data_IF_037573863187
#
_entry.id   IF_037573863187
#
_cell.length_a   1.000
_cell.length_b   1.000
_cell.length_c   1.000
_cell.angle_alpha   90.00
_cell.angle_beta   90.00
_cell.angle_gamma   90.00
#
_symmetry.space_group_name_H-M   'P 1'
#
loop_
_entity.id
_entity.type
_entity.pdbx_description
1 polymer ?
#
# COMPACT_ATOMS: atom_id res chain seq x y z
N UNK A 1 -61.80 62.55 -29.23
CA UNK A 1 -61.59 62.29 -31.03
C UNK A 1 -62.41 62.91 -31.67
N UNK A 2 -64.22 63.08 -31.03
CA UNK A 2 -65.05 63.93 -31.73
C UNK A 2 -64.93 65.62 -32.31
N UNK A 3 -64.10 66.08 -31.28
CA UNK A 3 -63.73 67.66 -31.76
C UNK A 3 -63.04 67.61 -32.85
N UNK A 4 -61.80 67.54 -32.52
CA UNK A 4 -60.61 67.08 -33.31
C UNK A 4 -60.92 67.28 -34.96
N UNK A 5 -61.64 66.32 -35.25
CA UNK A 5 -62.64 65.90 -36.79
C UNK A 5 -63.61 66.99 -36.88
N UNK A 6 -64.34 67.66 -36.36
CA UNK A 6 -65.40 68.53 -36.44
C UNK A 6 -63.92 70.60 -37.00
N UNK A 7 -63.00 70.30 -35.86
CA UNK A 7 -61.89 71.61 -36.49
C UNK A 7 -61.63 71.21 -37.69
N UNK A 8 -60.82 70.29 -37.74
CA UNK A 8 -60.24 70.11 -39.50
C UNK A 8 -61.30 69.82 -40.25
N UNK A 9 -62.46 69.72 -40.12
CA UNK A 9 -63.00 69.96 -41.12
C UNK A 9 -63.97 71.44 -41.60
N UNK A 10 -63.86 71.86 -39.90
CA UNK A 10 -63.75 73.41 -40.28
C UNK A 10 -62.90 74.59 -41.11
N UNK A 11 -61.71 73.92 -40.59
CA UNK A 11 -60.32 74.45 -40.92
C UNK A 11 -60.47 74.02 -42.59
N UNK A 12 -60.54 72.69 -43.27
CA UNK A 12 -60.94 72.53 -44.61
C UNK A 12 -61.83 73.24 -45.42
N UNK A 13 -63.24 73.54 -44.49
CA UNK A 13 -64.12 74.47 -45.11
C UNK A 13 -63.51 75.76 -45.66
N UNK A 14 -62.57 76.55 -44.24
CA UNK A 14 -62.71 77.97 -44.32
C UNK A 14 -61.54 78.30 -45.13
N UNK A 15 -60.70 77.11 -45.59
CA UNK A 15 -59.61 77.63 -46.16
C UNK A 15 -59.17 78.10 -47.80
N UNK A 16 -60.00 77.02 -48.35
CA UNK A 16 -59.50 77.06 -50.18
C UNK A 16 -61.12 77.65 -50.66
N UNK A 17 -61.83 78.21 -49.73
CA UNK A 17 -62.98 78.97 -50.79
C UNK A 17 -62.48 80.64 -50.93
N UNK A 18 -61.72 81.43 -50.68
CA UNK A 18 -61.87 82.79 -50.89
C UNK A 18 -61.05 82.78 -52.54
N UNK A 19 -61.05 82.24 -53.33
CA UNK A 19 -60.23 82.38 -54.04
C UNK A 19 -60.78 81.56 -55.93
N UNK A 20 -62.29 80.94 -55.39
CA UNK A 20 -62.64 79.58 -55.92
C UNK A 20 -64.07 80.42 -56.93
N UNK A 21 -64.24 80.05 -57.94
CA UNK A 21 -65.38 79.88 -58.57
C UNK A 21 -66.83 79.63 -57.95
N UNK A 22 -67.70 80.15 -57.89
CA UNK A 22 -69.01 79.78 -57.75
C UNK A 22 -69.23 78.59 -57.54
N UNK A 23 -69.02 77.83 -58.87
CA UNK A 23 -69.13 76.39 -59.17
C UNK A 23 -68.25 75.62 -58.29
N UNK A 24 -67.00 75.81 -58.60
CA UNK A 24 -66.05 74.99 -57.50
C UNK A 24 -66.66 75.13 -56.03
N UNK A 25 -67.11 76.27 -55.72
CA UNK A 25 -66.93 76.47 -53.85
C UNK A 25 -68.68 75.19 -53.56
N UNK A 26 -69.73 75.22 -55.03
CA UNK A 26 -70.52 74.28 -54.96
C UNK A 26 -69.95 73.19 -54.87
N UNK A 27 -69.39 72.29 -55.16
CA UNK A 27 -68.79 71.07 -55.87
C UNK A 27 -67.93 70.57 -54.53
N UNK A 28 -67.38 71.64 -53.72
CA UNK A 28 -66.61 71.34 -52.75
C UNK A 28 -68.07 71.38 -51.61
N UNK A 29 -68.99 71.67 -51.60
CA UNK A 29 -70.11 72.00 -50.53
C UNK A 29 -70.87 70.44 -50.81
N UNK A 30 -70.95 70.17 -51.81
CA UNK A 30 -71.19 68.69 -52.39
C UNK A 30 -70.50 67.90 -51.78
N UNK A 31 -69.07 67.90 -52.24
CA UNK A 31 -68.12 66.91 -51.31
C UNK A 31 -67.91 66.56 -49.91
N UNK A 32 -67.93 68.01 -48.88
CA UNK A 32 -67.57 68.01 -47.76
C UNK A 32 -69.10 67.10 -47.16
N UNK A 33 -70.28 68.06 -47.44
CA UNK A 33 -71.51 67.06 -47.43
C UNK A 33 -71.89 65.49 -47.81
N UNK A 34 -71.05 64.69 -49.00
CA UNK A 34 -71.16 63.71 -48.79
C UNK A 34 -70.27 62.93 -47.88
N UNK A 35 -68.89 63.89 -47.75
CA UNK A 35 -68.15 63.02 -46.81
C UNK A 35 -69.08 63.12 -45.54
N UNK A 36 -69.47 64.19 -44.62
CA UNK A 36 -70.11 64.29 -43.59
C UNK A 36 -71.18 63.12 -43.01
N UNK A 37 -71.62 63.24 -44.75
CA UNK A 37 -72.96 61.91 -44.04
C UNK A 37 -72.35 60.64 -44.97
N UNK A 38 -71.39 60.36 -45.17
CA UNK A 38 -71.09 59.21 -44.84
C UNK A 38 -69.93 58.44 -43.67
N UNK A 39 -69.77 59.20 -43.07
CA UNK A 39 -69.01 59.48 -41.44
C UNK A 39 -70.58 59.42 -40.53
N UNK A 40 -71.71 59.62 -41.01
CA UNK A 40 -73.01 60.17 -40.03
C UNK A 40 -73.68 58.80 -40.51
N UNK A 41 -73.61 58.38 -39.12
CA UNK A 41 -74.58 56.55 -39.12
C UNK A 41 -75.72 56.99 -38.46
N UNK A 42 -76.77 56.29 -38.51
CA UNK A 42 -78.53 56.68 -38.03
C UNK A 42 -79.06 57.66 -38.54
N UNK A 43 -80.03 58.46 -37.15
CA UNK A 43 -80.84 59.33 -37.30
C UNK A 43 -80.39 60.84 -38.17
N UNK A 44 -79.13 61.22 -37.92
CA UNK A 44 -78.25 62.02 -38.24
C UNK A 44 -77.96 61.98 -40.15
N UNK A 45 -77.94 60.90 -40.53
CA UNK A 45 -77.93 60.90 -41.61
C UNK A 45 -79.35 60.87 -42.50
N UNK A 46 -80.30 60.53 -41.61
CA UNK A 46 -81.95 60.61 -42.41
C UNK A 46 -82.11 62.46 -42.37
N UNK A 47 -81.49 62.75 -41.51
CA UNK A 47 -82.16 64.23 -41.16
C UNK A 47 -81.19 64.95 -42.81
N UNK A 48 -79.80 65.19 -42.87
CA UNK A 48 -79.37 65.11 -43.71
C UNK A 48 -79.74 65.27 -45.38
N UNK A 49 -80.38 64.07 -45.55
CA UNK A 49 -80.63 63.67 -46.85
C UNK A 49 -82.04 64.07 -47.11
N UNK A 50 -83.17 64.93 -46.21
CA UNK A 50 -84.23 65.56 -46.18
C UNK A 50 -83.87 67.11 -46.42
N UNK A 51 -82.68 67.70 -46.05
CA UNK A 51 -82.19 69.01 -46.39
C UNK A 51 -81.89 69.50 -47.48
N UNK A 52 -81.45 67.56 -48.40
CA UNK A 52 -80.60 68.03 -49.51
C UNK A 52 -81.48 68.14 -50.90
N UNK A 53 -82.93 68.38 -50.46
CA UNK A 53 -84.21 67.54 -51.18
C UNK A 53 -84.09 68.73 -52.40
N UNK A 54 -83.59 69.83 -52.96
CA UNK A 54 -83.89 70.88 -53.59
C UNK A 54 -83.06 71.50 -54.97
N UNK A 55 -81.98 70.30 -55.07
CA UNK A 55 -81.61 70.39 -56.80
C UNK A 55 -80.83 68.96 -57.36
N UNK A 56 -80.58 68.74 -58.23
CA UNK A 56 -80.88 67.57 -58.92
C UNK A 56 -80.53 66.52 -58.27
N UNK A 57 -81.50 65.21 -58.07
CA UNK A 57 -81.53 64.29 -57.33
C UNK A 57 -80.64 63.25 -57.73
N UNK A 58 -80.33 63.54 -58.84
CA UNK A 58 -79.22 62.52 -59.12
C UNK A 58 -77.67 62.66 -58.76
N UNK A 59 -76.94 63.63 -59.10
CA UNK A 59 -75.55 63.84 -58.55
C UNK A 59 -75.30 63.45 -57.33
N UNK A 60 -76.44 63.87 -56.06
CA UNK A 60 -76.22 64.03 -54.59
C UNK A 60 -76.16 62.72 -54.50
N UNK A 61 -77.03 61.34 -55.54
CA UNK A 61 -77.21 59.96 -54.98
C UNK A 61 -75.68 59.28 -55.42
N UNK A 62 -75.03 60.16 -56.54
CA UNK A 62 -73.83 59.26 -57.26
C UNK A 62 -72.71 59.68 -56.10
N UNK A 63 -72.88 60.74 -56.00
CA UNK A 63 -71.67 61.30 -54.90
C UNK A 63 -71.61 60.34 -54.00
N UNK A 64 -73.06 60.06 -52.66
CA UNK A 64 -73.30 59.06 -51.61
C UNK A 64 -73.14 57.52 -51.81
N UNK A 65 -73.19 57.26 -53.30
CA UNK A 65 -72.65 55.98 -53.26
C UNK A 65 -71.26 55.82 -53.32
N UNK A 66 -70.08 56.66 -53.94
CA UNK A 66 -68.96 56.64 -53.81
C UNK A 66 -68.64 56.85 -52.76
N UNK A 67 -68.87 58.21 -52.25
CA UNK A 67 -68.83 58.26 -50.46
C UNK A 67 -68.62 56.95 -49.86
N UNK A 68 -69.60 55.85 -49.66
CA UNK A 68 -69.71 54.66 -49.20
C UNK A 68 -69.16 53.54 -49.52
N UNK A 69 -68.90 53.79 -50.95
CA UNK A 69 -68.54 52.95 -51.79
C UNK A 69 -66.69 53.23 -51.02
N UNK A 70 -66.30 54.14 -50.92
CA UNK A 70 -64.87 54.74 -50.57
C UNK A 70 -64.60 54.42 -48.89
N UNK A 71 -65.44 54.74 -48.05
CA UNK A 71 -65.46 53.94 -46.91
C UNK A 71 -65.40 52.73 -46.66
N UNK A 72 -66.54 51.83 -47.34
CA UNK A 72 -66.45 50.59 -47.33
C UNK A 72 -64.93 50.26 -47.74
N UNK A 73 -64.17 50.80 -48.75
CA UNK A 73 -63.38 50.35 -48.97
C UNK A 73 -62.11 50.54 -48.35
N UNK A 74 -62.32 51.73 -47.70
CA UNK A 74 -61.00 51.85 -46.71
C UNK A 74 -61.30 50.99 -45.12
N UNK A 75 -62.52 50.50 -44.83
CA UNK A 75 -62.49 49.85 -43.73
C UNK A 75 -62.39 48.52 -44.23
N UNK A 76 -62.00 47.85 -45.25
CA UNK A 76 -61.42 46.39 -46.12
C UNK A 76 -60.11 46.91 -46.23
N UNK A 77 -59.44 48.11 -45.79
CA UNK A 77 -58.39 48.62 -46.43
C UNK A 77 -57.19 48.24 -44.90
N UNK A 78 -58.01 48.30 -43.84
CA UNK A 78 -57.66 48.52 -42.55
C UNK A 78 -57.73 47.51 -42.14
N UNK A 79 -58.53 46.42 -42.37
CA UNK A 79 -59.46 45.27 -41.88
C UNK A 79 -58.26 44.40 -42.49
N UNK A 80 -57.76 44.33 -43.63
CA UNK A 80 -56.79 43.45 -44.42
C UNK A 80 -55.29 44.32 -43.66
N UNK A 81 -54.68 45.44 -43.50
CA UNK A 81 -53.92 46.02 -42.52
C UNK A 81 -53.88 45.43 -41.20
N UNK A 82 -54.59 45.25 -40.62
CA UNK A 82 -54.85 44.68 -39.16
C UNK A 82 -54.62 43.23 -39.25
N UNK A 83 -54.89 42.60 -40.01
CA UNK A 83 -54.71 40.81 -40.52
C UNK A 83 -53.44 40.77 -40.97
N UNK A 84 -52.77 41.63 -41.51
CA UNK A 84 -51.48 41.36 -41.61
C UNK A 84 -50.73 41.65 -40.88
N UNK A 85 -50.99 42.75 -40.02
CA UNK A 85 -50.19 42.84 -38.57
C UNK A 85 -50.18 41.92 -37.65
N UNK A 86 -51.29 41.00 -37.75
CA UNK A 86 -51.63 40.41 -36.65
C UNK A 86 -50.73 39.13 -37.25
N UNK A 87 -50.76 38.72 -38.20
CA UNK A 87 -50.56 37.57 -38.94
C UNK A 87 -48.90 37.96 -38.91
N UNK A 88 -48.36 39.25 -38.83
CA UNK A 88 -47.05 39.49 -38.73
C UNK A 88 -46.64 39.28 -37.51
N UNK A 89 -47.46 39.51 -36.35
CA UNK A 89 -46.85 39.29 -34.89
C UNK A 89 -46.98 38.01 -34.66
N UNK A 90 -47.87 36.83 -35.34
CA UNK A 90 -48.33 34.99 -35.13
C UNK A 90 -47.02 34.94 -35.69
N UNK A 91 -46.57 35.53 -37.15
CA UNK A 91 -45.44 34.93 -37.72
C UNK A 91 -43.99 34.89 -36.24
N UNK A 92 -43.96 36.02 -36.05
CA UNK A 92 -43.13 36.44 -34.76
C UNK A 92 -43.13 35.76 -33.71
N UNK A 93 -43.99 35.85 -32.93
CA UNK A 93 -44.41 34.39 -32.50
C UNK A 93 -43.88 32.93 -32.56
N UNK A 94 -44.29 32.62 -33.28
CA UNK A 94 -44.23 31.74 -33.72
C UNK A 94 -42.52 30.91 -34.37
N UNK A 95 -41.71 32.01 -34.44
CA UNK A 95 -40.14 32.44 -34.76
C UNK A 95 -39.83 32.27 -33.42
N UNK A 96 -39.88 32.84 -32.45
CA UNK A 96 -39.59 33.33 -31.03
C UNK A 96 -39.51 31.74 -30.75
N UNK A 97 -41.32 30.74 -30.72
CA UNK A 97 -41.23 29.73 -30.29
C UNK A 97 -40.43 28.65 -30.27
N UNK A 98 -39.89 28.43 -32.27
CA UNK A 98 -39.34 27.79 -32.71
C UNK A 98 -37.58 27.95 -32.09
N UNK A 99 -37.17 29.17 -31.77
CA UNK A 99 -35.78 29.71 -30.95
C UNK A 99 -35.98 29.13 -29.71
N UNK A 100 -37.17 29.00 -29.15
CA UNK A 100 -37.00 28.48 -27.20
C UNK A 100 -37.15 27.25 -27.80
N UNK A 101 -37.74 26.76 -28.67
CA UNK A 101 -37.52 25.14 -28.47
C UNK A 101 -35.74 24.48 -28.88
N UNK A 102 -35.81 25.78 -30.18
CA UNK A 102 -34.29 25.03 -30.50
C UNK A 102 -33.20 25.11 -29.25
N UNK A 103 -33.19 25.92 -28.52
CA UNK A 103 -32.48 26.18 -27.01
C UNK A 103 -32.75 25.54 -26.10
N UNK A 104 -34.03 25.07 -26.07
CA UNK A 104 -34.63 24.07 -24.68
C UNK A 104 -33.31 23.00 -25.16
N UNK A 105 -34.11 22.36 -26.63
CA UNK A 105 -33.20 20.98 -26.87
C UNK A 105 -32.15 21.29 -26.73
N UNK A 106 -31.33 22.25 -27.18
CA UNK A 106 -30.07 22.48 -27.24
C UNK A 106 -29.50 22.60 -25.70
N UNK A 107 -29.91 22.72 -24.55
CA UNK A 107 -29.68 22.40 -23.09
C UNK A 107 -29.97 21.36 -22.89
N UNK A 108 -30.45 20.35 -23.17
CA UNK A 108 -31.49 19.44 -22.69
C UNK A 108 -30.30 18.24 -23.14
N UNK A 109 -29.66 18.71 -24.81
CA UNK A 109 -28.72 17.73 -25.20
C UNK A 109 -27.35 17.78 -23.98
N UNK A 110 -26.97 19.30 -23.99
CA UNK A 110 -25.86 19.64 -23.28
C UNK A 110 -25.49 19.01 -21.64
N UNK A 111 -27.30 19.04 -20.97
CA UNK A 111 -27.15 18.47 -19.90
C UNK A 111 -27.36 17.10 -19.64
N UNK A 112 -27.74 16.07 -20.39
CA UNK A 112 -27.32 15.05 -20.82
C UNK A 112 -25.98 14.69 -20.99
N UNK A 113 -25.29 15.05 -21.69
CA UNK A 113 -23.51 14.78 -22.19
C UNK A 113 -22.88 15.34 -20.67
N UNK A 114 -23.30 15.88 -19.69
CA UNK A 114 -22.93 16.42 -18.11
C UNK A 114 -23.08 15.17 -17.46
N UNK A 115 -24.51 14.60 -17.23
CA UNK A 115 -25.01 13.63 -17.00
C UNK A 115 -24.08 12.21 -17.09
N UNK A 116 -23.95 12.18 -18.62
CA UNK A 116 -23.01 11.13 -18.80
C UNK A 116 -21.60 11.02 -18.93
N UNK A 117 -20.94 12.29 -18.71
CA UNK A 117 -19.98 12.20 -18.33
C UNK A 117 -19.51 12.44 -16.63
N UNK A 118 -20.29 12.78 -15.93
CA UNK A 118 -20.45 12.13 -14.59
C UNK A 118 -21.11 10.98 -14.04
N UNK A 119 -21.29 10.02 -14.92
CA UNK A 119 -21.63 8.98 -14.37
C UNK A 119 -20.43 8.26 -15.01
N UNK A 120 -19.73 8.48 -16.34
CA UNK A 120 -18.79 7.95 -15.97
C UNK A 120 -17.52 8.17 -14.93
N UNK A 121 -17.51 9.35 -15.24
CA UNK A 121 -16.30 10.02 -14.19
C UNK A 121 -16.74 9.04 -12.65
N UNK A 122 -18.06 8.71 -11.98
CA UNK A 122 -18.39 7.81 -10.58
C UNK A 122 -17.77 6.36 -11.25
N UNK A 123 -18.26 5.88 -12.53
CA UNK A 123 -17.44 4.74 -12.58
C UNK A 123 -15.78 4.65 -12.60
N UNK A 124 -15.34 5.65 -12.95
CA UNK A 124 -13.63 5.87 -12.75
C UNK A 124 -13.58 5.68 -11.57
N UNK A 125 -14.16 6.34 -10.76
CA UNK A 125 -13.93 6.84 -9.08
C UNK A 125 -14.02 5.09 -8.37
N UNK A 126 -15.13 4.41 -8.52
CA UNK A 126 -15.49 3.29 -8.19
C UNK A 126 -14.59 2.18 -8.31
N UNK A 127 -13.90 2.37 -9.88
CA UNK A 127 -12.69 1.30 -10.56
C UNK A 127 -11.46 1.77 -9.79
N UNK A 128 -11.09 2.84 -9.38
CA UNK A 128 -9.95 3.38 -8.86
C UNK A 128 -9.93 2.97 -7.13
N UNK A 129 -11.21 3.09 -6.48
CA UNK A 129 -11.16 2.44 -5.20
C UNK A 129 -11.29 0.86 -5.42
N UNK A 130 -12.12 0.37 -5.95
CA UNK A 130 -11.47 -1.08 -6.04
C UNK A 130 -10.12 -1.45 -6.03
N UNK A 131 -9.57 -0.97 -7.28
CA UNK A 131 -8.26 -1.68 -7.86
C UNK A 131 -7.60 -0.94 -5.96
N UNK A 132 -7.69 0.06 -5.15
CA UNK A 132 -6.51 0.87 -4.36
C UNK A 132 -7.29 -0.31 -3.21
N UNK A 133 -8.26 -1.04 -3.01
CA UNK A 133 -9.00 -2.10 -2.10
C UNK A 133 -7.54 -3.01 -2.68
N UNK A 134 -7.75 -3.60 -3.70
CA UNK A 134 -7.20 -4.65 -3.58
C UNK A 134 -5.88 -4.67 -3.28
N UNK A 135 -4.95 -3.14 -4.12
CA UNK A 135 -4.31 -3.14 -3.48
C UNK A 135 -3.24 -3.09 -2.00
N UNK A 136 -4.47 -2.90 -1.57
CA UNK A 136 -4.36 -2.51 -0.11
C UNK A 136 -4.11 -3.85 0.80
N UNK A 137 -5.22 -5.09 0.54
CA UNK A 137 -5.05 -5.76 0.80
C UNK A 137 -3.92 -7.08 0.31
N UNK A 138 -3.08 -6.97 -0.84
CA UNK A 138 -2.44 -7.26 -1.54
C UNK A 138 -1.50 -6.93 -0.69
N UNK A 139 -1.02 -5.77 -0.28
CA UNK A 139 -0.24 -4.62 0.54
C UNK A 139 0.18 -5.54 2.09
N UNK A 140 -1.10 -5.43 2.44
CA UNK A 140 -1.25 -6.65 3.80
C UNK A 140 -0.75 -7.47 3.80
N UNK A 141 -1.19 -8.68 2.44
CA UNK A 141 -0.79 -9.99 3.29
C UNK A 141 0.74 -9.85 2.63
N UNK A 142 1.58 -9.35 1.97
CA UNK A 142 3.18 -9.10 2.02
C UNK A 142 3.57 -8.42 3.08
N UNK A 143 2.88 -8.41 3.89
CA UNK A 143 3.59 -7.90 5.11
C UNK A 143 3.30 -8.61 6.00
N UNK A 144 2.38 -9.06 6.19
CA UNK A 144 1.97 -10.86 7.08
C UNK A 144 3.45 -11.81 7.16
N UNK A 145 3.47 -11.91 5.37
CA UNK A 145 4.23 -12.94 5.13
C UNK A 145 5.46 -12.33 5.66
N UNK A 146 5.99 -10.83 5.02
CA UNK A 146 7.35 -10.76 5.42
C UNK A 146 7.65 -10.58 6.98
N UNK A 147 6.47 -10.30 7.70
CA UNK A 147 6.83 -10.09 9.26
C UNK A 147 7.11 -11.88 9.29
N UNK A 148 6.18 -12.92 8.94
CA UNK A 148 6.31 -14.29 9.16
C UNK A 148 7.88 -14.29 8.41
N UNK A 149 8.32 -14.26 8.02
CA UNK A 149 9.87 -14.75 7.09
C UNK A 149 10.78 -13.82 8.12
N UNK A 150 10.73 -12.42 8.55
CA UNK A 150 11.47 -12.21 9.93
C UNK A 150 11.72 -12.41 10.98
N UNK A 151 10.27 -13.10 11.74
CA UNK A 151 10.52 -13.67 12.62
C UNK A 151 10.85 -15.27 12.81
N UNK A 152 11.15 -15.71 11.45
CA UNK A 152 11.92 -17.43 11.44
C UNK A 152 13.29 -16.87 11.40
N UNK A 153 13.83 -16.05 10.26
CA UNK A 153 15.22 -15.82 10.38
C UNK A 153 15.68 -15.24 11.84
N UNK A 154 14.68 -14.36 12.78
CA UNK A 154 14.94 -14.07 13.94
C UNK A 154 15.12 -15.42 14.54
N UNK A 155 14.46 -16.16 15.13
CA UNK A 155 14.77 -17.63 15.26
C UNK A 155 15.57 -18.69 15.26
N UNK A 156 16.48 -18.13 14.11
CA UNK A 156 17.36 -19.17 13.92
C UNK A 156 18.58 -18.26 13.79
N UNK A 157 18.44 -16.99 13.84
CA UNK A 157 19.50 -15.81 14.59
C UNK A 157 19.97 -16.44 15.68
N UNK A 158 18.82 -16.41 16.76
CA UNK A 158 18.85 -16.64 17.90
C UNK A 158 19.73 -18.29 18.43
N UNK A 159 18.83 -19.01 17.56
CA UNK A 159 19.80 -20.74 18.11
C UNK A 159 21.01 -20.39 16.85
N UNK A 160 21.60 -19.54 16.18
CA UNK A 160 23.18 -19.61 16.15
C UNK A 160 23.73 -18.33 16.94
N UNK A 161 23.46 -17.39 17.17
CA UNK A 161 23.80 -16.85 19.10
C UNK A 161 24.37 -18.31 20.11
N UNK A 162 23.42 -18.44 20.51
CA UNK A 162 23.32 -20.00 21.49
C UNK A 162 24.39 -20.55 21.11
N UNK A 163 24.88 -21.10 20.09
CA UNK A 163 25.67 -22.35 19.72
C UNK A 163 27.69 -21.65 19.90
N UNK A 164 26.96 -20.17 18.87
CA UNK A 164 28.32 -19.17 19.14
C UNK A 164 28.73 -19.30 20.56
N UNK A 165 28.12 -18.73 21.38
CA UNK A 165 27.71 -18.90 22.72
C UNK A 165 28.47 -19.86 23.87
N UNK A 166 27.94 -21.26 22.77
CA UNK A 166 28.48 -22.42 23.78
C UNK A 166 29.90 -22.89 23.58
N UNK A 167 30.20 -22.12 22.06
CA UNK A 167 31.70 -22.33 21.73
C UNK A 167 32.33 -21.56 22.35
N UNK A 168 32.09 -20.36 22.37
CA UNK A 168 33.22 -19.54 23.48
C UNK A 168 33.13 -19.98 24.61
N UNK A 169 32.18 -20.50 25.66
CA UNK A 169 32.38 -21.12 26.56
C UNK A 169 33.12 -22.32 26.75
N UNK A 170 33.12 -23.17 25.72
CA UNK A 170 33.69 -24.33 25.17
C UNK A 170 35.60 -24.24 25.75
N UNK A 171 35.30 -22.75 24.48
CA UNK A 171 36.82 -22.40 24.08
C UNK A 171 37.57 -22.12 25.63
N UNK A 172 36.29 -21.39 26.50
CA UNK A 172 37.26 -20.61 27.76
C UNK A 172 37.57 -22.21 28.85
N UNK A 173 36.43 -23.36 28.54
CA UNK A 173 37.18 -24.27 29.25
C UNK A 173 38.78 -24.86 28.62
N UNK A 174 38.59 -24.78 27.35
CA UNK A 174 39.83 -25.46 26.96
C UNK A 174 41.70 -24.52 27.54
N UNK A 175 41.24 -23.46 27.02
CA UNK A 175 42.14 -22.56 27.28
C UNK A 175 42.54 -22.86 29.02
N UNK A 176 41.52 -22.85 29.94
CA UNK A 176 41.71 -23.16 31.70
C UNK A 176 42.20 -24.55 31.70
N UNK A 177 41.70 -25.78 30.96
CA UNK A 177 42.53 -26.94 30.55
C UNK A 177 43.91 -26.93 30.14
N UNK A 178 44.39 -26.05 29.37
CA UNK A 178 45.66 -25.99 29.03
C UNK A 178 47.05 -25.27 29.77
N UNK A 179 46.34 -24.03 30.54
CA UNK A 179 46.67 -23.79 31.35
C UNK A 179 47.15 -24.28 32.58
N UNK A 180 46.35 -24.84 33.31
CA UNK A 180 46.13 -26.23 34.06
C UNK A 180 47.28 -27.17 33.97
N UNK A 181 47.09 -27.60 32.17
CA UNK A 181 48.16 -28.90 32.45
C UNK A 181 49.73 -28.49 32.20
N UNK A 182 49.81 -27.47 31.74
CA UNK A 182 50.85 -26.36 31.39
C UNK A 182 52.13 -26.22 32.86
N UNK A 183 50.84 -25.66 33.61
CA UNK A 183 51.29 -25.66 35.39
C UNK A 183 51.39 -26.64 35.81
N UNK A 184 51.10 -28.44 35.80
CA UNK A 184 50.98 -28.92 36.22
C UNK A 184 52.19 -29.83 35.66
N UNK A 185 52.60 -29.48 34.25
CA UNK A 185 54.26 -29.90 33.84
C UNK A 185 54.98 -29.25 34.11
N UNK A 186 55.00 -27.62 34.14
CA UNK A 186 56.36 -26.89 34.80
C UNK A 186 56.20 -27.71 36.45
N UNK A 187 55.19 -27.61 37.13
CA UNK A 187 55.29 -27.46 38.83
C UNK A 187 56.05 -28.95 38.87
N UNK A 188 55.68 -30.28 37.72
CA UNK A 188 56.27 -31.61 37.87
C UNK A 188 57.65 -31.28 37.45
N UNK A 189 58.11 -30.49 36.31
CA UNK A 189 59.62 -30.53 36.34
C UNK A 189 60.61 -29.73 37.28
N UNK A 190 60.03 -28.61 38.25
CA UNK A 190 60.45 -28.04 39.23
C UNK A 190 61.05 -29.05 40.49
N UNK A 191 60.06 -29.54 40.76
CA UNK A 191 59.93 -31.02 41.47
C UNK A 191 60.81 -31.88 41.31
N UNK A 192 61.04 -32.49 40.03
CA UNK A 192 61.84 -33.34 39.40
C UNK A 192 63.09 -32.98 39.67
N UNK A 193 63.63 -31.30 39.11
CA UNK A 193 64.83 -30.48 39.34
C UNK A 193 65.07 -30.62 40.71
N UNK A 194 64.19 -30.37 41.67
CA UNK A 194 64.69 -29.90 43.26
C UNK A 194 65.08 -30.97 43.57
N UNK A 195 63.97 -31.85 43.58
CA UNK A 195 63.79 -32.95 44.74
C UNK A 195 64.13 -34.41 43.88
N UNK A 196 64.25 -34.58 42.77
CA UNK A 196 64.99 -35.63 41.72
C UNK A 196 66.08 -36.26 42.39
N UNK A 197 67.32 -35.89 43.02
CA UNK A 197 68.29 -36.19 43.16
C UNK A 197 68.54 -36.79 44.97
N UNK A 198 67.51 -36.22 45.72
CA UNK A 198 67.62 -36.64 46.75
C UNK A 198 66.60 -37.67 47.11
N UNK A 199 65.60 -37.88 45.98
CA UNK A 199 64.42 -39.24 45.78
C UNK A 199 65.36 -40.04 45.77
N UNK A 200 66.19 -40.16 44.36
CA UNK A 200 67.03 -41.01 44.00
C UNK A 200 67.86 -42.03 44.52
N UNK A 201 68.51 -40.52 45.06
CA UNK A 201 69.71 -40.92 46.75
C UNK A 201 68.83 -42.16 47.98
N UNK A 202 67.58 -41.29 47.95
CA UNK A 202 66.94 -42.37 48.84
C UNK A 202 66.09 -43.71 49.03
N UNK A 203 66.15 -43.89 47.69
CA UNK A 203 66.08 -44.89 46.66
C UNK A 203 66.89 -46.16 46.03
N UNK A 204 68.34 -45.52 46.02
CA UNK A 204 69.23 -46.28 46.25
C UNK A 204 69.87 -46.81 47.26
N UNK A 205 69.95 -46.48 47.98
CA UNK A 205 71.20 -47.14 49.16
C UNK A 205 69.71 -47.99 50.00
N UNK A 206 69.92 -49.44 49.26
CA UNK A 206 70.11 -50.60 50.12
C UNK A 206 70.82 -50.42 51.21
N UNK A 207 69.87 -50.36 52.78
CA UNK A 207 70.68 -50.20 53.88
C UNK A 207 71.06 -51.86 54.02
N UNK A 208 72.66 -52.34 53.56
CA UNK A 208 73.10 -53.07 53.79
C UNK A 208 73.59 -53.36 55.51
N UNK A 209 73.56 -52.09 55.88
CA UNK A 209 73.76 -51.63 57.27
C UNK A 209 73.19 -52.22 58.44
N UNK A 210 71.60 -52.90 57.87
CA UNK A 210 70.42 -52.89 58.77
C UNK A 210 70.59 -54.72 59.07
N UNK A 211 71.21 -54.87 57.52
CA UNK A 211 71.24 -56.68 57.31
C UNK A 211 72.70 -57.21 58.55
N UNK A 212 73.80 -55.93 58.65
CA UNK A 212 75.22 -56.58 59.38
C UNK A 212 75.03 -55.70 61.03
N UNK A 213 74.19 -54.91 60.87
CA UNK A 213 73.76 -54.63 62.82
C UNK A 213 72.81 -55.78 62.83
N UNK A 214 72.62 -56.71 62.91
CA UNK A 214 71.78 -57.64 63.67
C UNK A 214 70.28 -58.07 63.54
N UNK A 215 69.41 -56.62 62.97
CA UNK A 215 68.12 -56.26 62.61
C UNK A 215 67.58 -57.72 62.15
N UNK A 216 66.53 -58.46 62.51
CA UNK A 216 65.30 -59.29 62.08
C UNK A 216 65.15 -59.07 60.49
N UNK A 217 65.40 -60.02 59.67
CA UNK A 217 65.08 -59.67 57.78
C UNK A 217 63.55 -59.25 58.10
N UNK A 218 62.93 -59.61 58.94
CA UNK A 218 61.42 -59.04 58.96
C UNK A 218 61.32 -56.79 58.82
N UNK A 219 62.37 -56.49 59.92
CA UNK A 219 62.38 -55.31 60.03
C UNK A 219 62.98 -54.43 58.54
N UNK A 220 64.02 -54.91 58.03
CA UNK A 220 64.58 -54.22 56.71
C UNK A 220 63.53 -54.69 55.65
N UNK A 221 62.83 -55.71 55.52
CA UNK A 221 61.94 -55.48 54.30
C UNK A 221 60.61 -55.08 55.09
N UNK A 222 60.38 -54.56 56.23
CA UNK A 222 59.11 -53.62 56.36
C UNK A 222 59.84 -52.02 55.87
N UNK A 223 61.09 -51.48 56.32
CA UNK A 223 61.78 -50.82 56.13
C UNK A 223 61.76 -50.16 54.68
N UNK A 224 61.73 -51.01 53.91
CA UNK A 224 61.83 -51.01 52.54
C UNK A 224 60.56 -51.09 51.84
N UNK A 225 59.40 -51.47 52.49
CA UNK A 225 58.15 -51.44 51.48
C UNK A 225 57.27 -50.39 52.41
N UNK A 226 57.75 -49.91 53.08
CA UNK A 226 57.29 -48.51 53.79
C UNK A 226 57.48 -47.10 53.06
N UNK A 227 58.71 -47.15 52.65
CA UNK A 227 59.98 -45.98 51.78
C UNK A 227 58.71 -46.52 50.44
N UNK A 228 58.55 -47.25 49.81
CA UNK A 228 57.77 -47.81 48.72
C UNK A 228 56.07 -47.46 48.80
N UNK A 229 55.71 -47.35 50.06
CA UNK A 229 54.45 -47.33 49.97
C UNK A 229 54.51 -45.59 50.05
N UNK A 230 55.12 -45.01 50.91
CA UNK A 230 55.63 -43.56 50.79
C UNK A 230 55.92 -43.01 49.21
N UNK A 231 56.35 -42.89 48.21
CA UNK A 231 56.50 -42.81 47.12
C UNK A 231 55.21 -43.02 46.19
N UNK A 232 55.16 -44.33 46.61
CA UNK A 232 53.92 -44.92 45.64
C UNK A 232 52.75 -44.11 45.59
N UNK A 233 52.11 -43.65 46.89
CA UNK A 233 51.38 -42.96 47.27
C UNK A 233 50.96 -41.62 46.32
N UNK A 234 51.90 -40.83 46.63
CA UNK A 234 51.66 -39.50 45.61
C UNK A 234 52.12 -39.85 44.27
N UNK A 235 52.59 -40.40 43.95
CA UNK A 235 52.80 -40.95 42.27
C UNK A 235 51.20 -41.24 41.53
N UNK A 236 50.94 -42.38 42.80
CA UNK A 236 49.06 -42.93 42.18
C UNK A 236 48.10 -40.95 42.49
N UNK A 237 48.28 -40.42 42.85
CA UNK A 237 47.71 -39.42 43.12
C UNK A 237 48.10 -38.34 41.94
N UNK A 238 49.31 -38.92 41.54
CA UNK A 238 49.93 -37.63 40.89
C UNK A 238 48.96 -38.25 39.18
N UNK A 239 49.07 -39.07 38.67
CA UNK A 239 48.64 -39.74 37.80
C UNK A 239 47.28 -39.85 37.78
N UNK A 240 46.44 -39.99 38.90
CA UNK A 240 45.18 -39.90 38.84
C UNK A 240 44.50 -38.44 38.68
N UNK A 241 45.13 -37.30 39.04
CA UNK A 241 45.32 -35.62 38.95
C UNK A 241 45.22 -35.60 37.45
N UNK A 242 46.47 -36.08 36.84
CA UNK A 242 46.66 -35.75 35.24
C UNK A 242 45.34 -36.78 34.60
N UNK A 243 45.32 -37.88 34.83
CA UNK A 243 44.13 -38.56 34.46
C UNK A 243 43.02 -37.56 33.97
N UNK A 244 42.94 -37.44 35.15
CA UNK A 244 41.49 -35.94 35.58
C UNK A 244 41.23 -35.19 34.67
N UNK A 245 42.72 -34.17 34.37
CA UNK A 245 43.02 -32.63 34.04
C UNK A 245 42.90 -33.06 32.17
N UNK A 246 43.69 -34.05 31.93
CA UNK A 246 43.29 -34.61 30.77
C UNK A 246 41.92 -34.87 30.11
N UNK A 247 41.15 -35.61 30.75
CA UNK A 247 39.61 -36.10 30.66
C UNK A 247 39.19 -34.54 30.49
N UNK A 248 39.01 -33.76 31.45
CA UNK A 248 38.73 -32.21 31.35
C UNK A 248 38.90 -31.64 29.94
N UNK A 249 40.35 -31.66 29.54
CA UNK A 249 40.77 -30.74 28.52
C UNK A 249 40.01 -31.69 27.02
N UNK A 250 40.01 -32.88 26.66
CA UNK A 250 39.42 -33.79 26.05
C UNK A 250 37.89 -33.39 25.79
N UNK A 251 37.30 -33.21 26.72
CA UNK A 251 35.71 -32.99 27.30
C UNK A 251 35.53 -31.39 26.71
N UNK A 252 36.71 -30.59 26.89
CA UNK A 252 36.10 -29.07 26.33
C UNK A 252 36.91 -29.13 24.76
N UNK A 253 37.73 -29.64 24.58
CA UNK A 253 37.83 -29.97 22.94
C UNK A 253 36.51 -30.48 21.99
N UNK A 254 36.19 -31.59 22.29
CA UNK A 254 35.44 -31.96 21.97
C UNK A 254 34.10 -31.04 21.90
N UNK A 255 33.60 -30.53 22.99
CA UNK A 255 32.36 -29.78 22.85
C UNK A 255 33.14 -28.37 21.87
N UNK A 256 33.70 -28.50 22.06
CA UNK A 256 34.08 -27.24 21.10
C UNK A 256 34.63 -27.07 19.56
N UNK A 257 34.33 -28.86 19.01
CA UNK A 257 34.06 -28.98 18.01
C UNK A 257 32.79 -29.20 17.51
N UNK A 258 32.14 -29.61 18.55
CA UNK A 258 30.67 -30.25 18.64
C UNK A 258 30.16 -28.82 17.89
N UNK A 259 30.34 -27.52 18.91
CA UNK A 259 29.75 -26.42 19.10
C UNK A 259 29.63 -26.01 17.59
N UNK A 260 31.29 -26.01 16.84
CA UNK A 260 31.38 -25.73 15.59
C UNK A 260 31.00 -26.47 14.19
N UNK A 261 30.71 -27.51 14.86
CA UNK A 261 30.24 -28.43 13.55
C UNK A 261 28.66 -28.12 13.59
N UNK A 262 27.82 -28.34 14.82
CA UNK A 262 26.75 -27.30 14.89
C UNK A 262 26.09 -25.92 13.92
N UNK A 263 27.31 -24.78 14.42
CA UNK A 263 26.80 -23.81 13.71
C UNK A 263 27.11 -23.59 12.39
N UNK A 264 27.89 -24.45 11.85
CA UNK A 264 28.08 -24.72 10.20
C UNK A 264 27.06 -25.46 9.75
N UNK A 265 26.82 -26.58 10.10
CA UNK A 265 25.59 -27.50 10.05
C UNK A 265 24.01 -26.41 9.69
N UNK A 266 24.19 -25.76 10.93
CA UNK A 266 22.93 -24.42 10.81
C UNK A 266 23.05 -23.57 9.46
N UNK A 267 24.63 -22.88 9.70
CA UNK A 267 24.42 -21.80 8.46
C UNK A 267 24.29 -22.20 7.10
N UNK A 268 24.64 -23.65 7.17
CA UNK A 268 24.31 -24.56 5.32
C UNK A 268 22.63 -24.71 5.53
N UNK A 269 22.21 -25.20 6.24
CA UNK A 269 20.62 -25.11 6.55
C UNK A 269 20.17 -23.80 5.86
N UNK A 270 20.12 -22.71 6.55
CA UNK A 270 19.88 -21.20 6.25
C UNK A 270 20.39 -21.11 5.04
N UNK A 271 21.55 -21.44 4.35
CA UNK A 271 21.84 -21.17 2.91
C UNK A 271 20.74 -21.68 2.13
N UNK A 272 20.45 -23.40 2.45
CA UNK A 272 19.46 -23.60 1.34
C UNK A 272 18.04 -23.48 1.79
N UNK A 273 17.77 -22.81 2.56
CA UNK A 273 16.33 -22.44 2.99
C UNK A 273 16.37 -21.31 2.25
N UNK A 274 17.21 -19.71 2.55
CA UNK A 274 17.02 -19.02 1.93
C UNK A 274 17.02 -18.71 0.53
N UNK A 275 17.70 -19.64 -0.30
CA UNK A 275 17.85 -20.07 -1.92
C UNK A 275 16.89 -20.49 -2.31
N UNK A 276 16.12 -21.22 -1.75
CA UNK A 276 14.69 -21.73 -2.03
C UNK A 276 15.16 -23.38 -2.56
N UNK A 277 16.51 -23.64 -2.69
CA UNK A 277 16.71 -25.18 -2.60
C UNK A 277 16.74 -26.04 -1.59
N UNK A 278 16.45 -25.83 -0.55
CA UNK A 278 15.83 -27.20 0.33
C UNK A 278 14.81 -27.41 -0.07
N UNK A 279 14.25 -28.97 -0.68
CA UNK A 279 13.28 -29.62 -0.96
C UNK A 279 12.79 -29.69 0.94
N UNK A 280 11.12 -29.34 0.96
CA UNK A 280 10.93 -29.85 2.12
C UNK A 280 10.87 -30.93 2.54
N UNK A 281 11.65 -32.16 1.90
CA UNK A 281 12.21 -33.52 2.40
C UNK A 281 12.80 -33.59 2.80
N UNK A 282 14.53 -32.50 2.50
CA UNK A 282 15.39 -32.10 2.96
C UNK A 282 15.74 -31.80 4.10
N UNK A 283 14.53 -30.85 4.68
CA UNK A 283 14.52 -30.16 6.23
C UNK A 283 14.33 -31.18 6.87
N UNK A 284 14.09 -32.03 7.51
CA UNK A 284 13.79 -33.58 8.81
C UNK A 284 15.07 -33.66 8.76
N UNK A 285 16.11 -34.38 7.56
CA UNK A 285 17.22 -35.01 7.09
C UNK A 285 18.05 -34.01 8.03
N UNK A 286 18.53 -32.55 7.72
CA UNK A 286 19.25 -31.92 7.99
C UNK A 286 18.85 -31.46 9.50
N UNK A 287 17.69 -31.53 10.16
CA UNK A 287 17.19 -31.00 11.64
C UNK A 287 17.75 -32.57 12.30
N UNK A 288 17.49 -33.53 11.42
CA UNK A 288 17.97 -34.62 12.58
C UNK A 288 19.24 -34.73 12.58
N UNK A 289 20.19 -34.25 11.58
CA UNK A 289 21.51 -34.63 11.57
C UNK A 289 22.29 -33.32 12.47
N UNK A 290 21.67 -31.90 12.90
CA UNK A 290 22.06 -31.20 14.32
C UNK A 290 21.29 -31.51 15.50
N UNK A 291 20.19 -32.50 15.56
CA UNK A 291 19.77 -32.97 16.92
C UNK A 291 20.90 -34.49 17.41
N UNK A 292 21.52 -35.49 16.25
CA UNK A 292 22.27 -36.45 16.46
C UNK A 292 23.32 -36.31 17.43
N UNK A 293 23.51 -37.04 18.51
CA UNK A 293 24.70 -37.11 19.23
C UNK A 293 25.98 -36.83 18.09
N UNK A 294 27.08 -35.78 18.52
CA UNK A 294 28.18 -35.82 17.78
C UNK A 294 28.70 -37.20 17.91
N UNK A 295 29.58 -38.03 16.64
CA UNK A 295 30.51 -39.11 17.26
C UNK A 295 31.67 -38.97 18.08
N UNK A 296 31.66 -39.74 19.31
CA UNK A 296 32.60 -39.83 20.77
C UNK A 296 31.91 -39.02 21.81
N UNK A 297 30.24 -38.57 21.99
CA UNK A 297 29.45 -38.39 23.06
C UNK A 297 28.83 -39.48 23.06
N UNK A 298 29.10 -40.85 23.07
CA UNK A 298 28.10 -41.95 23.39
C UNK A 298 28.62 -42.52 24.68
N UNK A 299 27.61 -43.44 25.41
CA UNK A 299 27.58 -43.83 26.65
C UNK A 299 29.21 -44.44 27.26
N UNK A 300 29.68 -45.04 25.86
CA UNK A 300 31.20 -45.43 25.68
C UNK A 300 32.16 -44.27 26.33
N UNK A 301 31.31 -42.91 27.16
CA UNK A 301 32.25 -41.88 26.78
C UNK A 301 33.57 -41.59 27.33
N UNK A 302 34.32 -41.21 26.29
CA UNK A 302 35.50 -40.43 26.35
C UNK A 302 36.89 -41.29 27.18
N UNK A 303 36.58 -42.15 27.52
CA UNK A 303 37.37 -42.96 28.43
C UNK A 303 38.99 -42.47 27.12
N UNK A 304 39.93 -42.19 27.97
CA UNK A 304 41.40 -41.91 27.65
C UNK A 304 41.60 -43.22 27.96
N UNK A 305 42.71 -43.84 26.91
CA UNK A 305 42.84 -45.26 26.68
C UNK A 305 43.51 -45.17 28.31
N UNK A 306 42.86 -46.36 28.55
CA UNK A 306 43.42 -46.90 30.37
C UNK A 306 44.67 -47.39 30.27
N UNK A 307 45.80 -46.72 31.41
CA UNK A 307 47.51 -47.14 31.20
C UNK A 307 47.57 -48.51 31.22
N UNK A 308 46.56 -49.10 31.42
CA UNK A 308 46.05 -50.65 31.75
C UNK A 308 46.25 -51.51 30.21
N UNK A 309 45.68 -50.94 29.22
CA UNK A 309 45.52 -51.30 27.80
C UNK A 309 47.06 -51.33 27.64
N UNK A 310 47.36 -50.14 27.28
CA UNK A 310 48.92 -49.70 26.68
C UNK A 310 49.52 -50.66 27.51
N UNK A 311 49.94 -50.89 28.56
CA UNK A 311 50.70 -52.07 29.25
C UNK A 311 50.28 -53.57 29.23
N UNK A 312 49.10 -53.70 28.96
CA UNK A 312 49.16 -55.11 28.06
C UNK A 312 49.38 -54.81 27.01
N UNK A 313 48.88 -54.65 25.98
CA UNK A 313 49.23 -54.56 24.43
C UNK A 313 50.75 -54.54 24.30
N UNK A 314 51.32 -53.79 25.39
CA UNK A 314 53.28 -54.03 25.47
C UNK A 314 53.53 -55.18 25.54
N UNK A 315 52.84 -55.81 26.92
CA UNK A 315 52.93 -57.15 27.36
C UNK A 315 52.74 -58.35 26.09
N UNK A 316 51.64 -58.18 25.88
CA UNK A 316 51.17 -59.53 24.46
C UNK A 316 51.77 -59.46 23.62
N UNK A 317 52.74 -58.46 23.59
CA UNK A 317 53.61 -58.59 22.26
C UNK A 317 54.52 -59.11 22.56
N UNK A 318 55.11 -59.57 23.58
CA UNK A 318 56.51 -59.75 24.13
C UNK A 318 56.32 -61.65 24.48
N UNK A 319 54.95 -62.05 24.08
CA UNK A 319 55.13 -63.56 23.98
C UNK A 319 55.55 -64.03 22.85
N UNK A 320 56.54 -64.76 22.47
CA UNK A 320 56.68 -65.48 21.27
C UNK A 320 55.35 -66.95 21.27
N UNK A 321 54.70 -67.65 20.26
CA UNK A 321 53.52 -68.42 19.91
C UNK A 321 54.14 -69.57 20.83
#
# INVERSE_FOLDING_TARGET
>A
MKDEVVQRLQEFVRNPLANRSQDDAQQLGYLAVAALLAESTGKTRTQLLTEVQGEPVELAKILFQVATYSSARRSIDDRTSAEQAASGELANIAGAIANYRAEFEKERLEQRGALDALAAAGNEIDQKVAAASEGLDAFKESLLNREAAIREEWKLDRARLNWNDRFTEARTGFRTACVLLAAYLLVTCVIAYSFGPAAVASVNHFDLGLFVSGGSVGTAIAHQLSRLVVFSVPIFVYLWLLKTVIRYFMRSLLLMDDARQRETMLDTYLLLTEKGRADERDRPLILWALFRQTPGHGPDGIEPPDFTEVINAGLNRGKPA
#
